data_IF_123548109175
#
_entry.id   IF_123548109175
#
_cell.length_a   1.000
_cell.length_b   1.000
_cell.length_c   1.000
_cell.angle_alpha   90.00
_cell.angle_beta   90.00
_cell.angle_gamma   90.00
#
_symmetry.space_group_name_H-M   'P 1'
#
loop_
_entity.id
_entity.type
_entity.pdbx_description
1 polymer ?
#
# COMPACT_ATOMS: atom_id res chain seq x y z
N UNK A 1 -1.28 -13.41 13.06
CA UNK A 1 -1.10 -14.68 11.82
C UNK A 1 -3.06 -14.89 11.88
N UNK A 2 -3.45 -15.67 10.53
CA UNK A 2 -4.49 -16.06 10.80
C UNK A 2 -4.06 -17.12 10.73
N UNK A 3 -4.16 -18.37 11.60
CA UNK A 3 -3.66 -20.08 11.87
C UNK A 3 -4.43 -20.68 10.79
N UNK A 4 -5.23 -20.04 10.12
CA UNK A 4 -5.70 -21.27 8.47
C UNK A 4 -5.12 -20.95 7.61
N UNK A 5 -3.63 -20.51 7.32
CA UNK A 5 -3.71 -19.50 5.81
C UNK A 5 -1.83 -20.02 6.52
N UNK A 6 -1.23 -20.82 5.70
CA UNK A 6 0.29 -21.21 5.99
C UNK A 6 0.34 -22.90 5.65
N UNK A 7 1.77 -23.16 5.45
CA UNK A 7 2.49 -24.37 5.33
C UNK A 7 1.89 -25.64 6.95
N UNK A 8 2.06 -24.70 7.87
CA UNK A 8 1.15 -25.19 9.42
C UNK A 8 0.01 -25.88 9.25
N UNK A 9 -1.25 -24.96 8.52
CA UNK A 9 -2.28 -24.88 8.52
C UNK A 9 -2.80 -26.43 7.90
N UNK A 10 -1.79 -26.64 7.16
CA UNK A 10 -2.24 -28.14 5.77
C UNK A 10 -2.01 -29.86 6.78
N UNK A 11 -2.97 -30.50 6.33
CA UNK A 11 -2.98 -31.80 6.57
C UNK A 11 -1.39 -32.22 5.97
N UNK A 12 -1.56 -33.40 7.41
CA UNK A 12 0.32 -33.82 7.03
C UNK A 12 1.22 -32.85 6.25
N UNK A 13 1.22 -31.62 7.41
CA UNK A 13 2.53 -30.73 6.58
C UNK A 13 3.90 -31.57 7.06
N UNK A 14 4.86 -31.93 6.47
CA UNK A 14 5.96 -31.94 7.68
C UNK A 14 6.23 -31.19 8.56
N UNK A 15 7.42 -31.53 10.06
CA UNK A 15 7.33 -30.71 11.19
C UNK A 15 8.86 -29.81 10.20
N UNK A 16 8.98 -28.31 10.82
CA UNK A 16 9.83 -27.95 10.58
C UNK A 16 11.30 -28.86 11.33
N UNK A 17 12.52 -28.91 10.77
CA UNK A 17 13.71 -29.00 10.74
C UNK A 17 15.26 -28.53 10.79
N UNK A 18 16.07 -28.53 11.46
CA UNK A 18 17.24 -27.54 11.19
C UNK A 18 18.71 -28.43 10.67
N UNK A 19 18.91 -28.04 9.43
CA UNK A 19 20.18 -28.49 9.26
C UNK A 19 21.67 -27.58 9.52
N UNK A 20 22.96 -28.32 10.04
CA UNK A 20 24.14 -27.28 10.32
C UNK A 20 24.16 -26.37 9.20
N UNK A 21 24.31 -25.47 9.73
CA UNK A 21 24.98 -24.17 8.61
C UNK A 21 26.17 -23.98 7.90
N UNK A 22 25.56 -23.51 6.54
CA UNK A 22 26.34 -23.85 5.96
C UNK A 22 27.41 -22.77 6.10
N UNK A 23 28.92 -23.27 5.17
CA UNK A 23 29.59 -21.99 5.82
C UNK A 23 29.64 -20.95 4.42
N UNK A 24 29.94 -19.97 4.79
CA UNK A 24 29.35 -18.52 3.66
C UNK A 24 30.01 -17.43 4.06
N UNK A 25 30.21 -17.12 3.20
CA UNK A 25 30.99 -15.51 3.28
C UNK A 25 29.84 -14.32 3.59
N UNK A 26 29.55 -14.10 4.82
CA UNK A 26 28.49 -12.78 5.21
C UNK A 26 29.18 -11.51 4.81
N UNK A 27 28.48 -11.25 3.67
CA UNK A 27 28.32 -9.61 3.01
C UNK A 27 28.48 -8.66 4.94
N UNK A 28 29.44 -8.72 5.28
CA UNK A 28 29.74 -7.02 6.22
C UNK A 28 29.61 -6.34 5.91
N UNK A 29 28.42 -6.12 6.33
CA UNK A 29 27.38 -4.77 6.40
C UNK A 29 28.05 -3.42 7.52
N UNK A 30 29.09 -3.52 7.58
CA UNK A 30 29.75 -3.25 8.96
C UNK A 30 28.87 -1.70 9.48
N UNK A 31 27.58 -1.39 8.65
CA UNK A 31 26.60 -0.56 9.50
C UNK A 31 25.15 -1.59 9.85
N UNK A 32 25.00 -1.53 10.95
CA UNK A 32 23.61 -1.94 11.52
C UNK A 32 22.96 -0.99 11.16
N UNK A 33 21.78 -1.70 10.12
CA UNK A 33 20.82 -1.10 9.54
C UNK A 33 19.91 -0.37 10.53
N UNK A 34 19.51 0.81 10.56
CA UNK A 34 18.90 1.83 11.50
C UNK A 34 17.36 0.87 11.63
N UNK A 35 17.15 -0.58 12.01
CA UNK A 35 15.97 -1.23 12.16
C UNK A 35 15.04 -0.88 13.50
N UNK A 36 15.22 -0.69 14.35
CA UNK A 36 14.95 0.02 15.77
C UNK A 36 14.52 1.34 15.43
N UNK A 37 15.03 2.13 14.95
CA UNK A 37 14.73 4.09 14.36
C UNK A 37 13.48 3.32 13.18
N UNK A 38 13.54 2.81 12.19
CA UNK A 38 12.50 2.89 11.14
C UNK A 38 11.52 2.13 11.87
N UNK A 39 11.64 1.19 12.58
CA UNK A 39 10.44 0.37 13.19
C UNK A 39 9.44 1.68 14.16
N UNK A 40 10.16 2.49 15.15
CA UNK A 40 9.90 3.57 15.84
C UNK A 40 9.15 4.48 15.36
N UNK A 41 9.35 5.07 14.37
CA UNK A 41 8.93 6.28 13.36
C UNK A 41 8.01 5.72 12.37
N UNK A 42 8.13 4.21 12.29
CA UNK A 42 6.67 3.55 11.73
C UNK A 42 5.66 3.25 12.29
N UNK A 43 5.88 2.70 13.32
CA UNK A 43 4.29 2.60 14.62
C UNK A 43 4.30 3.73 15.03
N UNK A 44 4.71 5.01 15.38
CA UNK A 44 4.47 6.00 15.85
C UNK A 44 3.29 6.80 14.80
N UNK A 45 4.15 6.89 13.45
CA UNK A 45 2.73 6.94 11.88
C UNK A 45 1.44 6.07 12.10
N UNK A 46 1.93 4.77 11.50
CA UNK A 46 0.66 3.92 11.74
C UNK A 46 -0.31 3.85 12.92
N UNK A 47 0.20 4.41 14.04
CA UNK A 47 -0.91 4.76 15.30
C UNK A 47 -1.86 5.87 14.98
N UNK A 48 -1.11 7.06 14.00
CA UNK A 48 -1.61 7.94 13.68
C UNK A 48 -2.57 8.08 12.43
N UNK A 49 -2.66 7.07 11.86
CA UNK A 49 -2.92 7.15 10.20
C UNK A 49 -4.05 6.64 10.62
N UNK A 50 -5.39 7.30 10.17
CA UNK A 50 -6.52 6.37 9.13
C UNK A 50 -7.15 5.60 8.84
N UNK A 51 -6.41 5.55 7.78
CA UNK A 51 -6.31 4.13 6.75
C UNK A 51 -5.92 2.91 7.56
N UNK A 52 -5.12 3.06 8.62
CA UNK A 52 -4.35 1.62 9.54
C UNK A 52 -5.81 1.75 10.48
N UNK A 53 -6.03 2.72 11.00
CA UNK A 53 -7.40 2.29 11.64
C UNK A 53 -8.43 1.63 11.17
N UNK A 54 -8.61 1.70 9.89
CA UNK A 54 -10.11 0.77 8.88
C UNK A 54 -9.26 -0.48 9.05
N UNK A 55 -8.30 -0.27 8.58
CA UNK A 55 -7.60 -2.09 8.75
C UNK A 55 -7.25 -3.08 9.69
N UNK A 56 -7.63 -2.00 10.86
CA UNK A 56 -7.51 -2.29 12.09
C UNK A 56 -9.09 -3.19 12.61
N UNK A 57 -9.96 -2.25 12.16
CA UNK A 57 -10.72 -2.44 12.52
C UNK A 57 -11.60 -3.53 11.63
N UNK A 58 -11.42 -3.90 10.18
CA UNK A 58 -11.94 -4.72 9.56
C UNK A 58 -10.94 -5.88 9.95
N UNK A 59 -9.72 -6.37 10.47
CA UNK A 59 -9.14 -7.24 10.82
C UNK A 59 -10.10 -7.54 11.89
N UNK A 60 -10.25 -6.94 12.94
CA UNK A 60 -10.73 -7.41 14.13
C UNK A 60 -12.49 -8.07 13.59
N UNK A 61 -13.12 -7.41 12.72
CA UNK A 61 -14.30 -7.77 12.42
C UNK A 61 -14.15 -9.35 11.56
N UNK A 62 -12.95 -8.72 10.91
CA UNK A 62 -12.64 -10.52 9.97
C UNK A 62 -12.50 -11.76 11.08
N UNK A 63 -11.67 -11.54 12.39
CA UNK A 63 -11.48 -12.31 13.51
C UNK A 63 -12.93 -13.01 14.19
N UNK A 64 -14.04 -11.69 14.42
CA UNK A 64 -15.31 -12.15 15.06
C UNK A 64 -15.61 -13.18 14.04
N UNK A 65 -15.90 -12.88 12.77
CA UNK A 65 -16.65 -13.70 12.06
C UNK A 65 -16.13 -15.24 11.99
N UNK A 66 -14.72 -15.02 11.37
CA UNK A 66 -14.48 -16.60 11.44
C UNK A 66 -14.58 -17.17 13.25
N UNK A 67 -14.47 -16.33 14.00
CA UNK A 67 -14.61 -17.01 15.23
C UNK A 67 -16.10 -17.78 15.20
N UNK A 68 -17.06 -16.91 14.85
CA UNK A 68 -18.46 -17.28 14.85
C UNK A 68 -18.49 -18.38 14.26
N UNK A 69 -18.05 -18.43 12.87
CA UNK A 69 -18.13 -19.61 12.21
C UNK A 69 -19.97 -19.72 11.50
N UNK A 70 -20.60 -19.26 11.42
CA UNK A 70 -21.87 -19.31 11.03
C UNK A 70 -22.60 -18.03 10.27
N UNK A 71 -23.63 -18.21 9.23
CA UNK A 71 -24.43 -17.35 8.64
C UNK A 71 -25.47 -17.46 8.55
N UNK A 72 -26.44 -16.32 8.59
CA UNK A 72 -27.95 -16.59 8.59
C UNK A 72 -28.47 -16.92 7.56
N UNK A 73 -29.62 -17.80 7.70
CA UNK A 73 -30.15 -17.68 6.49
C UNK A 73 -31.41 -17.06 6.59
N UNK A 74 -31.85 -16.31 7.28
CA UNK A 74 -32.64 -15.57 7.12
C UNK A 74 -32.47 -14.20 6.37
N UNK A 75 -33.65 -14.51 5.41
CA UNK A 75 -33.19 -13.10 4.16
C UNK A 75 -33.67 -11.42 5.07
N UNK A 76 -34.33 -10.93 5.82
CA UNK A 76 -34.14 -9.53 6.25
C UNK A 76 -32.65 -9.46 7.42
N UNK A 77 -32.12 -10.74 7.85
CA UNK A 77 -30.89 -10.31 8.82
C UNK A 77 -29.79 -10.35 7.40
N UNK A 78 -29.99 -11.36 6.45
CA UNK A 78 -29.12 -11.05 5.48
C UNK A 78 -29.05 -9.26 4.87
N UNK A 79 -30.21 -8.91 4.30
CA UNK A 79 -30.18 -7.59 3.83
C UNK A 79 -29.58 -6.44 4.78
N UNK A 80 -30.18 -6.81 5.94
CA UNK A 80 -29.75 -5.69 7.14
C UNK A 80 -28.14 -5.63 7.31
N UNK A 81 -27.20 -7.04 7.10
CA UNK A 81 -26.09 -7.04 7.18
C UNK A 81 -24.87 -6.63 5.73
N UNK A 82 -25.80 -6.67 4.93
CA UNK A 82 -25.36 -6.47 3.06
C UNK A 82 -25.46 -4.39 3.12
N UNK A 83 -26.66 -4.46 3.98
CA UNK A 83 -27.23 -2.50 3.98
C UNK A 83 -25.52 -2.19 4.70
N UNK A 84 -25.83 -2.31 5.96
CA UNK A 84 -24.59 -2.21 6.97
C UNK A 84 -23.24 -2.01 6.28
N UNK A 85 -22.91 -3.36 6.21
CA UNK A 85 -21.60 -3.06 5.12
C UNK A 85 -21.55 -2.07 3.86
N UNK A 86 -22.78 -1.68 2.96
CA UNK A 86 -22.70 -1.05 2.20
C UNK A 86 -22.58 0.74 2.66
N UNK A 87 -23.35 0.73 3.86
CA UNK A 87 -23.13 2.12 4.61
C UNK A 87 -21.69 2.46 4.84
N UNK A 88 -20.90 1.40 5.90
CA UNK A 88 -19.79 1.91 6.20
C UNK A 88 -18.86 2.35 4.84
N UNK A 89 -19.08 1.01 3.62
CA UNK A 89 -17.75 1.61 2.47
C UNK A 89 -18.49 3.19 2.25
N UNK A 90 -19.36 3.23 1.92
CA UNK A 90 -19.97 4.88 1.87
C UNK A 90 -19.55 5.73 2.51
N UNK A 91 -19.67 5.63 4.11
CA UNK A 91 -18.94 6.47 4.54
C UNK A 91 -17.72 6.48 4.78
N UNK A 92 -16.68 5.42 4.56
CA UNK A 92 -15.14 5.51 4.39
C UNK A 92 -14.98 6.74 3.27
N UNK A 93 -15.72 5.93 2.02
CA UNK A 93 -15.25 6.68 0.56
C UNK A 93 -15.70 8.49 0.69
N UNK A 94 -16.78 9.00 1.64
CA UNK A 94 -16.88 9.65 1.89
C UNK A 94 -15.93 10.87 2.34
N UNK A 95 -15.31 9.87 3.67
CA UNK A 95 -14.26 10.81 4.60
C UNK A 95 -12.67 10.53 3.70
N UNK A 96 -12.84 9.50 2.90
CA UNK A 96 -11.42 9.80 1.37
C UNK A 96 -11.67 10.64 0.98
N UNK A 97 -13.38 11.07 0.62
CA UNK A 97 -13.14 12.12 -0.54
C UNK A 97 -13.01 13.30 0.01
N UNK A 98 -13.69 13.72 1.22
CA UNK A 98 -13.33 15.11 2.31
C UNK A 98 -11.53 14.98 2.64
N UNK A 99 -11.31 14.29 2.63
CA UNK A 99 -9.79 13.73 2.85
C UNK A 99 -8.79 14.45 1.60
N UNK A 100 -8.59 15.78 1.04
CA UNK A 100 -8.23 15.89 -0.06
C UNK A 100 -6.41 15.84 0.03
N UNK A 101 -5.92 14.41 -0.11
CA UNK A 101 -4.68 14.23 0.03
C UNK A 101 -4.16 14.86 -1.40
N UNK A 102 -3.05 15.11 -0.77
CA UNK A 102 -2.14 15.53 -2.19
C UNK A 102 -1.23 14.25 -2.77
N UNK A 103 -1.74 13.85 -4.34
CA UNK A 103 -1.84 12.72 -4.81
C UNK A 103 -0.05 12.70 -4.54
N UNK A 104 1.01 11.37 -4.74
CA UNK A 104 1.70 11.68 -5.18
C UNK A 104 2.29 11.62 -6.39
N UNK A 105 3.48 12.58 -6.85
CA UNK A 105 4.06 12.70 -8.43
C UNK A 105 4.51 11.21 -8.74
N UNK A 106 3.86 10.70 -9.80
CA UNK A 106 4.41 9.54 -10.55
C UNK A 106 4.86 9.60 -11.77
N UNK A 107 6.48 9.47 -11.47
CA UNK A 107 7.25 9.23 -13.40
C UNK A 107 7.52 8.21 -13.50
N UNK A 108 7.55 8.28 -14.91
CA UNK A 108 7.87 7.23 -16.37
C UNK A 108 9.45 7.07 -15.72
N UNK A 109 9.74 6.53 -15.15
CA UNK A 109 11.65 5.75 -15.50
C UNK A 109 11.57 4.75 -16.36
N UNK A 110 12.27 4.79 -17.82
CA UNK A 110 13.08 3.84 -18.36
C UNK A 110 14.54 3.84 -18.78
N UNK A 111 15.33 3.19 -18.85
CA UNK A 111 16.51 3.40 -19.09
C UNK A 111 17.25 4.08 -20.56
N UNK A 112 16.57 4.69 -21.04
CA UNK A 112 16.61 6.13 -21.96
C UNK A 112 16.56 7.29 -20.93
N UNK A 113 15.78 7.33 -19.71
CA UNK A 113 15.15 8.59 -19.46
C UNK A 113 16.15 8.85 -17.94
N UNK A 114 16.41 7.74 -17.54
CA UNK A 114 17.18 7.74 -15.65
C UNK A 114 18.43 9.17 -15.72
N UNK A 115 19.14 9.84 -17.09
CA UNK A 115 19.67 10.46 -17.12
C UNK A 115 19.36 12.15 -17.48
N UNK A 116 18.28 11.75 -17.77
CA UNK A 116 17.85 13.11 -18.41
C UNK A 116 17.00 14.39 -17.25
N UNK A 117 17.35 15.53 -17.44
CA UNK A 117 16.74 16.15 -16.51
C UNK A 117 15.15 16.13 -16.92
N UNK A 118 14.31 15.90 -17.60
CA UNK A 118 13.31 16.26 -18.45
C UNK A 118 12.14 14.46 -18.04
N UNK A 119 12.00 14.04 -16.73
CA UNK A 119 11.16 13.28 -16.26
C UNK A 119 9.81 13.37 -17.05
N UNK A 120 8.98 12.25 -17.50
CA UNK A 120 7.45 12.61 -18.02
C UNK A 120 6.50 12.03 -16.40
N UNK A 121 5.79 12.82 -16.32
CA UNK A 121 4.83 12.87 -15.32
C UNK A 121 4.22 11.74 -15.87
N UNK A 122 3.59 10.82 -14.90
CA UNK A 122 2.39 9.89 -15.55
C UNK A 122 0.75 10.62 -14.93
N UNK A 123 0.00 10.52 -15.51
CA UNK A 123 -1.28 10.72 -15.30
C UNK A 123 -2.21 9.84 -15.20
N UNK A 124 -3.03 9.77 -14.27
CA UNK A 124 -3.91 8.32 -14.72
C UNK A 124 -5.31 8.62 -15.67
N UNK A 125 -5.20 7.94 -16.05
CA UNK A 125 -7.04 8.02 -17.53
C UNK A 125 -7.90 8.66 -16.70
N UNK A 126 -8.38 8.27 -15.72
CA UNK A 126 -9.37 9.20 -15.14
C UNK A 126 -9.06 10.62 -14.83
N UNK A 127 -7.70 10.93 -14.28
CA UNK A 127 -7.58 12.49 -14.14
C UNK A 127 -6.74 13.40 -15.92
N UNK A 128 -6.52 12.46 -16.52
CA UNK A 128 -6.27 12.92 -17.90
C UNK A 128 -7.76 13.29 -18.86
N UNK A 129 -8.62 12.40 -18.25
CA UNK A 129 -9.95 12.93 -18.89
C UNK A 129 -10.53 14.61 -18.00
N UNK A 130 -10.41 14.58 -16.69
CA UNK A 130 -10.57 15.54 -16.04
C UNK A 130 -9.56 17.03 -16.42
N UNK A 131 -8.36 17.02 -16.62
CA UNK A 131 -7.71 17.57 -16.97
C UNK A 131 -7.83 18.36 -18.64
N UNK A 132 -8.30 17.37 -19.20
CA UNK A 132 -9.02 18.21 -20.37
C UNK A 132 -9.97 18.52 -20.54
N UNK A 133 -10.85 18.05 -19.63
CA UNK A 133 -12.25 19.52 -19.42
C UNK A 133 -11.62 20.16 -19.03
N UNK A 134 -10.64 20.50 -17.75
CA UNK A 134 -10.43 22.06 -17.64
C UNK A 134 -9.10 22.86 -18.33
N UNK A 135 -8.96 22.44 -19.77
CA UNK A 135 -8.27 23.14 -20.88
C UNK A 135 -6.54 23.34 -20.09
N UNK A 136 -6.24 22.75 -19.39
CA UNK A 136 -4.60 22.32 -19.16
C UNK A 136 -3.90 21.30 -20.35
N UNK A 137 -3.11 21.72 -21.11
CA UNK A 137 -2.29 20.82 -22.16
C UNK A 137 -1.19 20.43 -21.07
N UNK A 138 -1.28 19.59 -20.99
CA UNK A 138 0.20 18.33 -19.99
C UNK A 138 0.48 17.81 -20.89
N UNK A 139 1.88 17.87 -20.95
CA UNK A 139 2.55 16.95 -21.62
C UNK A 139 3.21 15.56 -20.66
N UNK A 140 2.01 14.69 -20.88
CA UNK A 140 1.70 13.73 -20.42
C UNK A 140 1.76 12.41 -21.01
N UNK A 141 1.98 11.12 -20.74
CA UNK A 141 2.03 9.92 -21.26
C UNK A 141 0.96 9.50 -20.40
N UNK A 142 -0.79 8.81 -21.12
CA UNK A 142 -1.43 7.96 -20.80
C UNK A 142 -0.37 6.80 -20.20
N UNK A 143 -1.22 6.07 -19.48
CA UNK A 143 -0.24 5.10 -18.41
C UNK A 143 0.22 3.98 -19.44
N UNK A 144 1.58 3.71 -18.59
CA UNK A 144 2.54 3.02 -19.00
C UNK A 144 2.08 1.40 -18.98
N UNK A 145 2.32 0.53 -20.05
CA UNK A 145 1.70 -0.63 -20.97
C UNK A 145 0.98 -1.19 -20.02
N UNK A 146 -0.20 -2.13 -20.32
CA UNK A 146 -0.96 -2.82 -20.08
C UNK A 146 -0.28 -4.33 -19.44
N UNK A 147 0.74 -4.12 -17.75
CA UNK A 147 0.90 -5.62 -17.10
C UNK A 147 0.34 -6.50 -17.23
N UNK A 148 0.49 -7.88 -17.74
CA UNK A 148 -0.67 -8.60 -17.64
C UNK A 148 -0.59 -9.41 -16.32
N UNK A 149 0.35 -8.82 -15.45
CA UNK A 149 -0.02 -9.47 -14.05
C UNK A 149 -0.47 -8.69 -12.84
N UNK A 150 -1.21 -7.73 -13.29
CA UNK A 150 -1.71 -7.31 -12.36
C UNK A 150 -3.38 -7.55 -11.88
N UNK A 151 -3.05 -8.58 -11.45
CA UNK A 151 -4.54 -9.58 -10.72
C UNK A 151 -3.68 -9.82 -9.25
N UNK A 152 -4.02 -8.59 -9.13
CA UNK A 152 -4.04 -9.26 -6.90
C UNK A 152 -4.25 -7.28 -6.71
N UNK A 153 -5.01 -6.72 -6.09
CA UNK A 153 -5.71 -6.92 -4.63
C UNK A 153 -7.39 -6.42 -5.27
N UNK A 154 -7.80 -6.87 -4.74
CA UNK A 154 -9.28 -6.36 -4.74
C UNK A 154 -10.36 -6.72 -5.64
N UNK A 155 -10.94 -8.29 -5.21
CA UNK A 155 -12.43 -8.02 -5.70
C UNK A 155 -13.38 -7.30 -5.53
N UNK A 156 -13.97 -7.41 -6.85
CA UNK A 156 -14.89 -6.03 -6.85
C UNK A 156 -15.49 -5.81 -8.56
N UNK A 157 -16.18 -6.53 -8.70
CA UNK A 157 -16.98 -6.46 -10.10
C UNK A 157 -18.24 -5.11 -9.92
N UNK A 158 -17.70 -3.88 -10.32
CA UNK A 158 -18.62 -3.05 -10.97
C UNK A 158 -17.82 -2.10 -11.54
N UNK A 159 -17.66 -1.75 -13.37
CA UNK A 159 -17.85 -0.60 -13.69
C UNK A 159 -17.60 0.58 -13.42
N UNK A 160 -16.85 1.02 -13.71
CA UNK A 160 -16.06 2.61 -13.36
C UNK A 160 -14.90 2.55 -14.04
N UNK A 161 -14.58 3.46 -15.35
CA UNK A 161 -13.90 3.26 -16.64
C UNK A 161 -12.69 4.92 -15.88
N UNK A 162 -12.73 4.66 -14.69
CA UNK A 162 -12.38 6.04 -13.80
C UNK A 162 -11.52 5.89 -12.59
N UNK A 163 -9.99 5.03 -13.05
CA UNK A 163 -9.93 4.20 -12.15
C UNK A 163 -8.51 5.01 -11.25
N UNK A 164 -9.42 5.93 -10.56
CA UNK A 164 -8.30 6.76 -9.56
C UNK A 164 -7.75 5.49 -8.47
N UNK A 165 -5.89 6.07 -8.47
CA UNK A 165 -5.35 4.94 -7.83
C UNK A 165 -6.18 4.47 -6.15
N UNK A 166 -5.97 3.79 -5.81
CA UNK A 166 -7.22 3.28 -4.71
C UNK A 166 -5.69 3.28 -3.62
N UNK A 167 -6.05 3.73 -2.50
CA UNK A 167 -5.19 4.19 -1.32
C UNK A 167 -5.15 3.16 -0.78
N UNK A 168 -3.40 2.86 -0.82
CA UNK A 168 -2.62 1.65 -0.10
C UNK A 168 -2.48 2.02 1.00
N UNK A 169 -2.55 1.95 2.21
CA UNK A 169 -1.85 2.42 3.63
C UNK A 169 -0.08 1.25 3.64
N UNK A 170 -0.17 0.31 3.08
CA UNK A 170 0.91 -0.24 3.26
C UNK A 170 2.13 0.06 1.92
N UNK A 171 1.53 0.67 1.22
CA UNK A 171 2.51 1.03 0.10
C UNK A 171 2.77 2.25 0.53
N UNK A 172 1.97 2.97 1.30
CA UNK A 172 2.73 4.86 1.74
C UNK A 172 3.16 5.26 2.58
N UNK A 173 2.98 3.45 3.51
CA UNK A 173 3.60 3.24 4.51
C UNK A 173 5.69 3.10 4.51
N UNK A 174 5.69 2.03 3.39
CA UNK A 174 6.82 1.89 2.50
C UNK A 174 7.44 2.44 2.09
N UNK A 175 6.99 3.94 1.49
CA UNK A 175 7.22 5.03 1.14
C UNK A 175 8.17 5.98 2.36
N UNK A 176 7.42 6.17 3.18
CA UNK A 176 7.63 6.83 4.90
C UNK A 176 9.40 6.06 4.89
N UNK A 177 8.94 4.71 5.17
CA UNK A 177 9.97 3.94 5.66
C UNK A 177 10.99 4.11 4.71
N UNK A 178 10.99 4.07 3.56
CA UNK A 178 11.92 4.48 2.28
C UNK A 178 12.43 5.95 2.60
N UNK A 179 12.06 6.65 2.68
CA UNK A 179 12.36 8.23 3.23
C UNK A 179 13.10 7.98 4.32
N UNK A 180 12.66 7.98 5.44
CA UNK A 180 13.03 7.96 6.65
C UNK A 180 14.83 7.11 6.36
N UNK A 181 15.06 5.80 5.88
CA UNK A 181 15.96 4.70 5.60
C UNK A 181 17.08 5.91 4.62
N UNK A 182 16.54 6.93 3.60
CA UNK A 182 16.97 7.85 3.07
C UNK A 182 17.56 8.51 4.21
N UNK A 183 17.22 9.29 4.72
CA UNK A 183 17.57 10.58 5.82
C UNK A 183 18.11 9.85 6.58
N UNK A 184 17.91 8.50 7.22
CA UNK A 184 19.01 8.26 7.86
C UNK A 184 20.64 7.62 7.58
N UNK A 185 20.61 7.46 6.11
CA UNK A 185 21.69 6.93 5.42
C UNK A 185 22.59 8.11 4.80
N UNK A 186 21.93 9.51 5.12
CA UNK A 186 22.33 10.59 4.62
C UNK A 186 23.34 11.45 6.00
N UNK A 187 24.75 11.17 6.01
CA UNK A 187 25.19 11.63 7.41
C UNK A 187 25.26 13.62 7.34
N UNK A 188 26.00 13.56 8.62
CA UNK A 188 25.71 14.92 8.79
C UNK A 188 26.31 15.66 7.44
N UNK A 189 25.42 16.75 7.35
CA UNK A 189 25.91 17.85 5.98
C UNK A 189 26.38 19.21 7.18
N UNK A 190 27.52 19.01 6.87
CA UNK A 190 28.26 20.19 7.62
C UNK A 190 28.20 21.43 6.57
N UNK A 191 27.45 22.53 7.18
CA UNK A 191 27.27 23.39 6.13
C UNK A 191 28.23 23.95 5.06
N UNK A 192 28.31 24.15 4.32
CA UNK A 192 29.11 24.58 2.80
C UNK A 192 29.37 26.17 3.41
N UNK A 193 30.40 26.53 4.08
CA UNK A 193 30.84 27.66 4.07
C UNK A 193 31.33 28.59 2.26
N UNK A 194 30.05 29.25 1.78
CA UNK A 194 30.85 29.89 0.41
C UNK A 194 31.71 30.96 0.98
N UNK A 195 32.45 30.94 0.93
CA UNK A 195 33.55 32.23 1.08
C UNK A 195 34.14 32.80 -0.78
#
# INVERSE_FOLDING_TARGET
DLPELGEGALKNCLPYDEVPPAKYAKWSDTHSLFIDQLQRRSAERVQNTTEFHYVMEDIGRLRQKLNDNRISLNEDVRRKEIADDKLRKETRAKERLASNQEEPRIYRLTLDTVDKPNLQLIMFPGKLAAAKKGGVSTKVAPEAAADADSELIGGGDDQDNNKEPAIDPERDETLNILADLVDLSRGPKTASTSR
#
